data_IF_488111859154
#
_entry.id   IF_488111859154
#
_cell.length_a   1.000
_cell.length_b   1.000
_cell.length_c   1.000
_cell.angle_alpha   90.00
_cell.angle_beta   90.00
_cell.angle_gamma   90.00
#
_symmetry.space_group_name_H-M   'P 1'
#
loop_
_entity.id
_entity.type
_entity.pdbx_description
1 polymer ?
#
# COMPACT_ATOMS: atom_id res chain seq x y z
N UNK A 1 6.09 59.55 21.28
CA UNK A 1 4.25 59.16 21.78
C UNK A 1 3.80 58.92 20.42
N UNK A 2 3.47 59.19 19.21
CA UNK A 2 2.85 59.11 18.31
C UNK A 2 3.01 57.56 17.52
N UNK A 3 4.30 58.22 17.08
CA UNK A 3 4.67 56.43 16.63
C UNK A 3 4.38 55.84 16.95
N UNK A 4 4.57 55.16 18.74
CA UNK A 4 4.10 53.83 18.98
C UNK A 4 2.86 53.85 19.05
N UNK A 5 2.16 54.28 19.10
CA UNK A 5 0.58 54.59 18.48
C UNK A 5 0.52 53.87 16.94
N UNK A 6 1.09 54.28 16.62
CA UNK A 6 1.23 53.67 14.77
C UNK A 6 1.68 52.84 14.26
N UNK A 7 2.85 52.42 15.25
CA UNK A 7 3.42 50.68 14.92
C UNK A 7 1.75 50.02 15.78
N UNK A 8 1.55 50.16 16.85
CA UNK A 8 0.76 49.52 17.17
C UNK A 8 -0.48 48.91 16.35
N UNK A 9 -1.18 50.12 16.04
CA UNK A 9 -2.40 50.43 15.10
C UNK A 9 -2.22 49.07 13.44
N UNK A 10 -0.86 49.55 12.87
CA UNK A 10 -0.33 48.85 11.84
C UNK A 10 0.07 47.39 12.34
N UNK A 11 0.51 47.03 13.73
CA UNK A 11 0.60 45.50 13.75
C UNK A 11 -0.60 44.91 13.89
N UNK A 12 -1.79 45.35 14.74
CA UNK A 12 -2.98 45.24 14.85
C UNK A 12 -3.85 45.26 13.88
N UNK A 13 -3.52 46.00 12.62
CA UNK A 13 -4.18 45.72 11.39
C UNK A 13 -3.67 44.25 10.94
N UNK A 14 -2.23 44.55 10.55
CA UNK A 14 -1.87 43.02 10.10
C UNK A 14 -2.21 42.03 10.59
N UNK A 15 -2.29 41.88 11.66
CA UNK A 15 -2.61 40.27 12.48
C UNK A 15 -4.23 40.57 12.49
N UNK A 16 -4.93 41.24 11.92
CA UNK A 16 -6.25 41.44 11.96
C UNK A 16 -6.68 40.60 10.24
N UNK A 17 -5.68 41.53 9.66
CA UNK A 17 -5.48 40.43 8.02
C UNK A 17 -5.08 39.59 7.64
N UNK A 18 -4.77 38.68 8.36
CA UNK A 18 -4.17 37.12 8.44
C UNK A 18 -5.14 36.27 8.12
N UNK A 19 -6.48 36.58 8.58
CA UNK A 19 -7.65 35.39 7.98
C UNK A 19 -8.12 35.58 6.77
N UNK A 20 -8.43 36.66 6.38
CA UNK A 20 -8.43 37.32 5.12
C UNK A 20 -7.62 36.83 4.25
N UNK A 21 -6.11 36.30 4.26
CA UNK A 21 -5.02 36.46 3.39
C UNK A 21 -5.21 35.31 3.45
N UNK A 22 -5.33 34.28 4.51
CA UNK A 22 -5.14 32.89 4.44
C UNK A 22 -6.49 32.03 3.90
N UNK A 23 -7.88 32.80 3.67
CA UNK A 23 -8.76 32.62 3.13
C UNK A 23 -8.54 32.84 1.70
N UNK A 24 -8.17 34.27 1.28
CA UNK A 24 -7.91 34.47 -0.06
C UNK A 24 -6.92 33.22 -0.84
N UNK A 25 -5.74 32.62 0.19
CA UNK A 25 -4.86 31.77 -0.76
C UNK A 25 -5.62 30.83 -0.84
N UNK A 26 -6.59 30.02 0.11
CA UNK A 26 -6.89 28.71 0.02
C UNK A 26 -7.98 28.97 -1.16
N UNK A 27 -9.10 29.85 -1.41
CA UNK A 27 -9.49 30.44 -2.96
C UNK A 27 -9.03 30.18 -3.98
N UNK A 28 -7.90 31.26 -3.52
CA UNK A 28 -6.43 30.99 -5.12
C UNK A 28 -5.95 30.19 -5.24
N UNK A 29 -5.89 28.83 -4.63
CA UNK A 29 -5.27 27.89 -4.63
C UNK A 29 -6.26 27.08 -5.31
N UNK A 30 -7.24 27.12 -4.80
CA UNK A 30 -8.31 25.82 -5.29
C UNK A 30 -9.02 26.11 -6.50
N UNK A 31 -8.95 27.39 -6.79
CA UNK A 31 -9.88 27.73 -8.46
C UNK A 31 -8.17 27.55 -8.87
N UNK A 32 -7.39 28.37 -9.11
CA UNK A 32 -5.85 28.60 -10.05
C UNK A 32 -5.10 27.49 -10.29
N UNK A 33 -4.53 26.57 -8.82
CA UNK A 33 -3.72 25.74 -8.72
C UNK A 33 -3.85 24.24 -8.04
N UNK A 34 -5.05 24.29 -8.17
CA UNK A 34 -5.64 22.39 -8.09
C UNK A 34 -4.71 21.75 -7.93
N UNK A 35 -4.96 20.67 -7.12
CA UNK A 35 -3.83 19.14 -6.87
C UNK A 35 -4.60 18.34 -7.52
N UNK A 36 -3.94 17.51 -8.81
CA UNK A 36 -4.43 16.25 -9.12
C UNK A 36 -5.95 16.68 -9.70
N UNK A 37 -6.48 17.69 -10.02
CA UNK A 37 -7.98 17.81 -10.99
C UNK A 37 -7.62 18.32 -12.40
N UNK A 38 -6.41 18.58 -12.89
CA UNK A 38 -6.01 18.78 -14.46
C UNK A 38 -5.70 17.46 -14.86
N UNK A 39 -6.52 16.30 -15.15
CA UNK A 39 -6.90 15.13 -15.71
C UNK A 39 -6.16 14.61 -17.40
N UNK A 40 -5.19 14.47 -17.10
CA UNK A 40 -4.44 14.12 -18.33
C UNK A 40 -5.15 13.57 -19.72
N UNK A 41 -5.08 13.73 -20.63
CA UNK A 41 -5.99 13.64 -22.16
C UNK A 41 -6.58 11.83 -22.16
N UNK A 42 -5.69 11.21 -21.76
CA UNK A 42 -6.00 9.71 -22.23
C UNK A 42 -6.75 9.19 -20.77
N UNK A 43 -6.77 10.10 -20.00
CA UNK A 43 -7.68 9.73 -18.76
C UNK A 43 -9.11 10.10 -19.06
N UNK A 44 -9.31 11.16 -19.67
CA UNK A 44 -10.23 11.75 -19.94
C UNK A 44 -11.24 11.06 -21.48
N UNK A 45 -10.51 10.44 -22.18
CA UNK A 45 -10.97 9.38 -23.25
C UNK A 45 -11.54 8.20 -22.64
N UNK A 46 -10.68 7.82 -21.62
CA UNK A 46 -11.49 6.22 -20.85
C UNK A 46 -12.58 6.83 -19.99
N UNK A 47 -12.16 7.91 -19.43
CA UNK A 47 -13.44 8.54 -18.81
C UNK A 47 -14.73 8.34 -19.78
N UNK A 48 -14.61 9.25 -20.59
CA UNK A 48 -15.73 9.72 -21.73
C UNK A 48 -16.37 8.00 -22.02
N UNK A 49 -15.60 7.61 -22.68
CA UNK A 49 -16.06 5.88 -22.90
C UNK A 49 -16.76 4.92 -21.82
N UNK A 50 -16.41 5.41 -20.63
CA UNK A 50 -17.15 4.58 -19.31
C UNK A 50 -18.40 5.14 -19.28
N UNK A 51 -18.49 6.35 -19.59
CA UNK A 51 -19.90 7.11 -19.28
C UNK A 51 -20.37 7.15 -20.29
N UNK A 52 -20.27 6.88 -21.62
CA UNK A 52 -21.11 6.71 -22.87
C UNK A 52 -21.67 5.79 -23.43
N UNK A 53 -21.09 4.82 -22.31
CA UNK A 53 -21.75 3.43 -23.10
C UNK A 53 -22.03 2.51 -22.03
N UNK A 54 -22.64 1.71 -21.90
CA UNK A 54 -23.75 0.77 -20.87
C UNK A 54 -22.87 -0.36 -21.10
N UNK A 55 -22.41 -1.09 -22.51
CA UNK A 55 -21.80 -2.25 -22.44
C UNK A 55 -20.82 -2.60 -21.95
N UNK A 56 -20.35 -3.92 -21.17
CA UNK A 56 -19.45 -4.53 -20.61
C UNK A 56 -18.36 -4.44 -21.02
N UNK A 57 -17.01 -4.29 -20.25
CA UNK A 57 -15.71 -3.82 -21.29
C UNK A 57 -15.52 -2.50 -21.71
N UNK A 58 -16.86 -1.62 -21.51
CA UNK A 58 -16.17 -0.27 -21.75
C UNK A 58 -15.03 0.24 -21.46
N UNK A 59 -14.40 0.08 -20.15
CA UNK A 59 -12.92 0.53 -19.57
C UNK A 59 -12.19 -0.33 -19.86
N UNK A 60 -12.20 -1.41 -20.87
CA UNK A 60 -10.59 -2.32 -20.86
C UNK A 60 -10.62 -2.43 -22.70
N UNK A 61 -10.70 -1.49 -23.09
CA UNK A 61 -10.25 -1.12 -24.24
C UNK A 61 -9.12 -2.52 -25.27
N UNK A 62 -8.18 -3.40 -24.51
CA UNK A 62 -7.31 -4.15 -24.75
C UNK A 62 -7.75 -5.63 -24.39
N UNK A 63 -8.46 -5.60 -23.72
CA UNK A 63 -9.30 -6.49 -23.11
C UNK A 63 -8.62 -7.72 -22.26
N UNK A 64 -7.41 -6.77 -21.53
CA UNK A 64 -6.98 -7.35 -21.14
C UNK A 64 -7.62 -8.33 -19.47
N UNK A 65 -6.51 -9.42 -19.22
CA UNK A 65 -7.50 -10.53 -18.50
C UNK A 65 -7.09 -9.86 -16.95
N UNK A 66 -8.26 -9.25 -16.12
CA UNK A 66 -7.64 -9.08 -14.50
C UNK A 66 -8.14 -10.23 -13.65
N UNK A 67 -6.85 -10.27 -12.87
CA UNK A 67 -7.75 -10.93 -11.53
C UNK A 67 -7.94 -9.80 -10.10
N UNK A 68 -8.41 -9.30 -10.12
CA UNK A 68 -8.86 -8.83 -8.66
C UNK A 68 -8.91 -9.63 -7.32
N UNK A 69 -7.88 -9.42 -6.58
CA UNK A 69 -7.94 -10.10 -5.17
C UNK A 69 -8.37 -9.09 -4.22
N UNK A 70 -9.39 -9.50 -3.14
CA UNK A 70 -9.33 -8.94 -1.71
C UNK A 70 -9.48 -9.65 -0.89
N UNK A 71 -8.54 -9.23 0.25
CA UNK A 71 -8.59 -9.88 1.53
C UNK A 71 -8.87 -8.80 2.40
N UNK A 72 -10.41 -9.02 3.26
CA UNK A 72 -11.83 -8.46 3.92
C UNK A 72 -12.06 -8.74 4.75
N UNK A 73 -12.15 -7.92 5.95
CA UNK A 73 -12.37 -7.93 7.08
C UNK A 73 -14.05 -6.96 7.23
N UNK A 74 -14.88 -7.83 7.08
CA UNK A 74 -16.13 -7.32 7.24
C UNK A 74 -17.34 -8.19 8.22
N UNK A 75 -16.83 -8.41 9.58
CA UNK A 75 -17.54 -8.93 10.75
C UNK A 75 -19.20 -8.83 10.80
N UNK A 76 -19.54 -7.50 10.00
CA UNK A 76 -20.84 -7.31 9.83
C UNK A 76 -21.64 -7.32 8.52
N UNK A 77 -20.68 -8.10 7.87
CA UNK A 77 -21.40 -7.71 6.27
C UNK A 77 -21.69 -6.51 5.30
N UNK A 78 -21.51 -5.96 6.27
CA UNK A 78 -22.11 -4.55 5.91
C UNK A 78 -20.78 -3.69 4.53
N UNK A 79 -19.78 -4.24 4.52
CA UNK A 79 -18.87 -3.92 3.32
C UNK A 79 -19.54 -4.17 2.08
N UNK A 80 -19.52 -5.20 2.33
CA UNK A 80 -19.67 -6.30 0.84
C UNK A 80 -21.30 -6.28 0.39
N UNK A 81 -22.57 -6.44 1.49
CA UNK A 81 -23.32 -6.00 1.07
C UNK A 81 -24.07 -4.36 0.82
N UNK A 82 -23.00 -3.69 1.03
CA UNK A 82 -23.08 -1.83 1.02
C UNK A 82 -22.00 -1.06 -0.08
N UNK A 83 -21.57 -0.42 -0.19
CA UNK A 83 -21.00 0.53 -1.19
C UNK A 83 -19.88 -0.34 -2.18
N UNK A 84 -19.54 -1.04 -1.07
CA UNK A 84 -18.03 -1.18 -1.89
C UNK A 84 -18.07 -2.07 -2.58
N UNK A 85 -18.96 -3.63 -1.96
CA UNK A 85 -19.43 -4.65 -3.35
C UNK A 85 -20.07 -3.86 -4.27
N UNK A 86 -20.90 -3.02 -4.36
CA UNK A 86 -21.79 -2.60 -5.41
C UNK A 86 -20.42 -1.63 -6.40
N UNK A 87 -19.95 -1.34 -5.55
CA UNK A 87 -18.34 -0.30 -6.50
C UNK A 87 -17.50 -1.59 -7.70
N UNK A 88 -17.54 -2.59 -6.39
CA UNK A 88 -16.61 -3.71 -7.48
C UNK A 88 -17.92 -4.65 -8.48
N UNK A 89 -19.16 -4.51 -8.31
CA UNK A 89 -19.86 -5.31 -9.71
C UNK A 89 -19.94 -4.22 -10.59
N UNK A 90 -19.58 -2.74 -10.22
CA UNK A 90 -19.60 -1.50 -11.28
C UNK A 90 -18.09 -1.67 -12.47
N UNK A 91 -17.05 -2.19 -11.16
CA UNK A 91 -15.65 -2.38 -11.90
C UNK A 91 -16.34 -3.62 -12.38
N UNK A 92 -16.17 -4.44 -12.26
CA UNK A 92 -16.49 -5.72 -13.18
C UNK A 92 -17.19 -5.84 -14.42
N UNK A 93 -18.17 -4.66 -14.69
CA UNK A 93 -18.96 -4.39 -15.37
C UNK A 93 -17.99 -3.36 -16.38
N UNK A 94 -17.57 -2.82 -15.78
CA UNK A 94 -16.21 -1.36 -16.69
C UNK A 94 -15.16 -2.72 -17.62
N UNK A 95 -14.93 -3.83 -16.39
CA UNK A 95 -13.46 -4.51 -17.62
C UNK A 95 -13.93 -5.59 -18.37
N UNK A 96 -15.59 -5.73 -17.76
CA UNK A 96 -15.62 -6.51 -18.91
C UNK A 96 -16.06 -8.00 -17.84
N UNK A 97 -17.29 -8.48 -17.73
CA UNK A 97 -16.86 -9.46 -16.61
C UNK A 97 -16.47 -10.82 -17.34
N UNK A 98 -16.22 -11.28 -18.38
CA UNK A 98 -15.36 -12.23 -19.39
C UNK A 98 -13.69 -11.85 -19.27
N UNK A 99 -13.25 -11.24 -18.88
CA UNK A 99 -11.89 -10.53 -18.87
C UNK A 99 -11.43 -10.65 -17.39
N UNK A 100 -12.31 -10.92 -16.23
CA UNK A 100 -12.57 -10.66 -15.14
C UNK A 100 -12.47 -12.00 -14.20
N UNK A 101 -11.50 -11.94 -13.34
CA UNK A 101 -11.50 -13.26 -12.05
C UNK A 101 -11.65 -12.58 -10.77
N UNK A 102 -12.59 -12.40 -9.98
CA UNK A 102 -12.45 -12.01 -8.78
C UNK A 102 -12.70 -12.99 -7.22
N UNK A 103 -11.42 -12.62 -6.45
CA UNK A 103 -11.17 -13.74 -5.43
C UNK A 103 -11.35 -12.81 -4.45
N UNK A 104 -12.01 -12.72 -3.39
CA UNK A 104 -12.01 -12.18 -1.80
C UNK A 104 -12.37 -13.40 -1.16
N UNK A 105 -11.45 -13.36 0.07
CA UNK A 105 -10.92 -14.17 1.09
C UNK A 105 -11.38 -13.45 2.31
N UNK A 106 -11.94 -14.19 3.43
CA UNK A 106 -12.19 -13.79 5.06
C UNK A 106 -12.23 -14.83 5.37
N UNK A 107 -11.34 -14.17 6.78
CA UNK A 107 -11.09 -15.45 7.91
C UNK A 107 -12.24 -15.23 9.09
N UNK A 108 -12.55 -16.36 9.48
CA UNK A 108 -14.02 -16.33 10.76
C UNK A 108 -14.95 -15.19 10.20
N UNK A 109 -15.56 -15.25 9.36
CA UNK A 109 -16.81 -14.34 9.25
C UNK A 109 -17.96 -15.00 9.83
N UNK A 110 -18.81 -14.31 10.40
CA UNK A 110 -20.02 -14.87 10.83
C UNK A 110 -21.10 -14.89 9.83
N UNK A 111 -22.09 -15.25 10.53
CA UNK A 111 -23.20 -15.58 9.77
C UNK A 111 -23.54 -14.30 8.38
N UNK A 112 -23.90 -13.33 9.23
CA UNK A 112 -24.10 -12.70 8.03
C UNK A 112 -22.99 -11.40 6.98
N UNK A 113 -22.09 -11.71 7.36
CA UNK A 113 -20.68 -11.96 6.55
C UNK A 113 -20.84 -12.74 5.72
N UNK A 114 -20.85 -13.95 6.01
CA UNK A 114 -21.32 -15.24 4.80
C UNK A 114 -22.43 -15.01 3.77
N UNK A 115 -23.25 -14.75 4.75
CA UNK A 115 -24.47 -13.80 3.82
C UNK A 115 -24.29 -12.77 2.80
N UNK A 116 -23.67 -12.14 3.19
CA UNK A 116 -22.79 -10.43 1.99
C UNK A 116 -22.49 -11.22 1.27
N UNK A 117 -20.97 -12.25 1.49
CA UNK A 117 -20.23 -12.55 0.31
C UNK A 117 -21.77 -13.39 -0.58
N UNK A 118 -21.95 -14.35 -0.29
CA UNK A 118 -23.29 -14.97 -1.15
C UNK A 118 -23.78 -14.15 -1.70
N UNK A 119 -23.78 -13.04 -1.39
CA UNK A 119 -24.87 -11.69 -2.23
C UNK A 119 -24.35 -11.26 -3.13
N UNK A 120 -22.96 -11.28 -2.85
CA UNK A 120 -22.02 -10.43 -4.45
C UNK A 120 -21.69 -11.10 -4.97
N UNK A 121 -21.60 -12.40 -4.71
CA UNK A 121 -21.50 -14.08 -5.64
C UNK A 121 -22.28 -13.51 -6.78
N UNK A 122 -23.76 -13.67 -6.02
CA UNK A 122 -25.07 -13.64 -6.87
C UNK A 122 -25.09 -12.70 -7.75
N UNK A 123 -24.24 -11.34 -7.84
CA UNK A 123 -24.85 -10.01 -8.60
C UNK A 123 -23.25 -10.03 -9.55
N UNK A 124 -22.74 -10.74 -9.72
CA UNK A 124 -21.61 -11.12 -10.29
C UNK A 124 -21.36 -11.71 -11.45
N UNK A 125 -21.16 -11.38 -12.84
CA UNK A 125 -21.23 -12.42 -14.19
C UNK A 125 -19.98 -12.73 -14.36
N UNK A 126 -18.96 -12.91 -13.83
CA UNK A 126 -17.76 -13.28 -13.95
C UNK A 126 -17.14 -14.58 -13.06
N UNK A 127 -15.80 -15.08 -13.22
CA UNK A 127 -15.44 -16.32 -12.43
C UNK A 127 -15.20 -15.56 -11.14
N UNK A 128 -16.05 -16.28 -9.93
CA UNK A 128 -15.09 -15.81 -8.39
C UNK A 128 -14.68 -16.89 -7.97
N UNK A 129 -13.58 -16.33 -6.59
CA UNK A 129 -14.12 -17.45 -5.61
C UNK A 129 -14.17 -16.67 -4.44
N UNK A 130 -15.02 -17.01 -3.82
CA UNK A 130 -15.74 -16.27 -2.80
C UNK A 130 -15.65 -17.19 -0.83
N UNK A 131 -13.74 -16.95 -0.68
CA UNK A 131 -13.60 -18.44 0.66
C UNK A 131 -13.89 -17.88 1.99
N UNK A 132 -14.87 -18.05 2.42
CA UNK A 132 -15.02 -17.87 3.88
C UNK A 132 -14.15 -19.48 5.01
N UNK A 133 -13.46 -19.10 5.73
CA UNK A 133 -12.65 -19.90 6.25
C UNK A 133 -12.57 -19.75 7.74
N UNK A 134 -11.93 -20.81 8.28
CA UNK A 134 -11.19 -20.55 9.56
C UNK A 134 -9.15 -20.11 9.16
N UNK A 135 -8.75 -19.73 9.58
CA UNK A 135 -7.26 -19.58 9.66
C UNK A 135 -7.04 -20.28 10.66
N UNK A 136 -5.98 -21.65 10.62
CA UNK A 136 -5.80 -22.36 11.81
C UNK A 136 -4.44 -21.26 12.48
N UNK A 137 -4.59 -20.37 12.87
CA UNK A 137 -3.76 -19.54 13.77
C UNK A 137 -2.24 -20.34 14.53
N UNK A 138 -2.54 -21.59 14.80
CA UNK A 138 -0.98 -22.22 15.13
C UNK A 138 -0.10 -22.51 14.21
N UNK A 139 -0.59 -22.34 12.74
CA UNK A 139 0.15 -22.42 11.39
C UNK A 139 1.36 -21.18 11.13
N UNK A 140 0.69 -19.81 12.14
CA UNK A 140 1.28 -18.51 11.72
C UNK A 140 2.55 -18.41 12.70
N UNK A 141 3.64 -18.34 12.55
CA UNK A 141 4.82 -18.07 13.17
C UNK A 141 4.67 -17.02 14.56
N UNK A 142 4.82 -17.28 16.05
CA UNK A 142 4.49 -16.80 17.00
C UNK A 142 5.99 -16.29 17.57
N UNK A 143 6.40 -14.72 18.23
CA UNK A 143 7.19 -13.99 18.80
C UNK A 143 7.28 -14.22 20.40
N UNK A 144 8.47 -14.85 21.02
CA UNK A 144 8.43 -14.21 22.32
C UNK A 144 8.81 -12.82 22.64
N UNK A 145 7.79 -12.13 23.42
CA UNK A 145 7.75 -11.19 23.83
C UNK A 145 8.80 -10.66 25.09
N UNK A 146 8.85 -9.20 25.41
CA UNK A 146 9.99 -9.36 26.50
C UNK A 146 9.11 -10.00 27.80
N UNK A 147 8.10 -9.84 28.10
CA UNK A 147 7.51 -10.51 29.21
C UNK A 147 7.20 -12.05 29.44
N UNK A 148 7.81 -12.98 28.45
CA UNK A 148 8.19 -14.16 28.09
C UNK A 148 6.77 -15.29 27.10
N UNK A 149 5.14 -13.63 27.12
CA UNK A 149 4.01 -15.05 26.10
C UNK A 149 4.89 -14.64 24.84
N UNK A 150 4.22 -16.02 24.42
CA UNK A 150 4.43 -16.43 22.90
C UNK A 150 3.33 -15.25 21.76
N UNK A 151 3.76 -14.55 20.87
CA UNK A 151 2.33 -13.98 20.26
C UNK A 151 2.21 -13.85 18.66
N UNK A 152 1.19 -13.79 18.14
CA UNK A 152 1.40 -13.61 16.77
C UNK A 152 1.77 -12.31 15.95
N UNK A 153 2.91 -12.32 15.44
CA UNK A 153 3.43 -11.10 14.13
C UNK A 153 2.22 -10.56 13.62
N UNK A 154 1.64 -9.29 13.85
CA UNK A 154 0.36 -8.78 12.94
C UNK A 154 1.02 -9.20 11.73
N UNK A 155 2.40 -8.70 11.19
CA UNK A 155 2.58 -8.90 9.55
C UNK A 155 3.11 -10.36 9.10
N UNK A 156 3.06 -11.54 9.95
CA UNK A 156 3.03 -12.69 9.57
C UNK A 156 1.43 -13.02 9.08
N UNK A 157 0.60 -12.68 9.88
CA UNK A 157 -0.59 -13.32 9.98
C UNK A 157 -1.54 -12.24 8.74
N UNK A 158 -1.37 -10.89 8.21
CA UNK A 158 -1.42 -10.16 6.94
C UNK A 158 -0.71 -10.78 5.61
N UNK A 159 0.71 -10.89 5.98
CA UNK A 159 1.11 -12.02 4.82
C UNK A 159 0.25 -13.52 4.47
N UNK A 160 -0.21 -13.95 5.41
CA UNK A 160 -1.08 -15.42 5.06
C UNK A 160 -2.15 -14.78 3.92
N UNK A 161 -3.47 -14.33 5.12
CA UNK A 161 -4.21 -13.50 4.99
C UNK A 161 -4.82 -13.06 3.34
N UNK A 162 -3.55 -12.41 2.84
CA UNK A 162 -2.97 -11.56 2.04
C UNK A 162 -2.82 -13.07 0.12
N UNK A 163 -2.17 -13.75 0.48
CA UNK A 163 -1.66 -15.10 0.02
C UNK A 163 -2.86 -16.13 -0.29
N UNK A 164 -4.19 -16.13 0.68
CA UNK A 164 -5.13 -17.29 0.73
C UNK A 164 -5.85 -16.15 -0.52
N UNK A 165 -6.03 -14.84 -0.97
CA UNK A 165 -6.52 -14.13 -1.47
C UNK A 165 -6.00 -14.49 -3.12
N UNK A 166 -4.64 -14.66 -2.86
CA UNK A 166 -3.95 -15.57 -4.22
C UNK A 166 -3.81 -16.90 -4.86
N UNK A 167 -4.51 -17.56 -4.02
CA UNK A 167 -4.57 -19.50 -3.92
C UNK A 167 -5.45 -19.42 -5.47
N UNK A 168 -6.50 -18.90 -6.29
CA UNK A 168 -7.45 -19.17 -7.18
C UNK A 168 -6.36 -19.03 -8.44
N UNK A 169 -5.17 -17.96 -8.45
CA UNK A 169 -4.55 -17.55 -9.44
C UNK A 169 -3.13 -19.04 -9.86
N UNK A 170 -3.02 -19.46 -8.80
CA UNK A 170 -1.97 -20.48 -8.47
C UNK A 170 -2.59 -21.33 -9.18
N UNK A 171 -3.70 -21.80 -9.58
CA UNK A 171 -4.48 -22.74 -10.05
C UNK A 171 -5.20 -22.87 -11.17
N UNK A 172 -5.18 -21.39 -11.38
CA UNK A 172 -5.90 -21.02 -13.03
C UNK A 172 -5.37 -21.43 -13.86
N UNK A 173 -5.98 -21.65 -14.83
CA UNK A 173 -5.86 -22.48 -16.47
C UNK A 173 -4.77 -21.16 -17.36
N UNK A 174 -5.89 -20.47 -16.85
CA UNK A 174 -5.52 -18.90 -18.31
C UNK A 174 -4.69 -17.96 -17.34
N UNK A 175 -3.78 -17.21 -18.20
CA UNK A 175 -2.93 -16.05 -17.71
C UNK A 175 -3.53 -15.23 -17.43
N UNK A 176 -3.46 -13.93 -16.55
CA UNK A 176 -3.94 -12.66 -16.33
C UNK A 176 -2.75 -11.95 -17.00
N UNK A 177 -3.53 -10.74 -16.98
CA UNK A 177 -2.19 -9.45 -17.79
C UNK A 177 -2.34 -8.62 -16.37
N UNK A 178 -3.30 -8.39 -15.52
CA UNK A 178 -3.43 -7.95 -14.29
C UNK A 178 -3.82 -8.58 -13.42
N UNK A 179 -3.24 -7.85 -11.92
CA UNK A 179 -3.07 -8.03 -10.86
C UNK A 179 -3.85 -6.82 -10.35
N UNK A 180 -5.01 -6.79 -9.61
CA UNK A 180 -5.39 -5.90 -8.59
C UNK A 180 -5.99 -6.24 -7.08
N UNK A 181 -5.44 -5.50 -6.37
CA UNK A 181 -5.46 -5.58 -4.69
C UNK A 181 -6.27 -4.25 -4.44
N UNK A 182 -7.47 -5.05 -3.40
CA UNK A 182 -8.45 -3.56 -3.23
C UNK A 182 -8.28 -4.46 -1.70
N UNK A 183 -8.51 -2.97 -0.44
CA UNK A 183 -8.72 -3.24 0.67
C UNK A 183 -10.01 -2.96 0.63
N UNK A 184 -10.61 -3.10 2.27
CA UNK A 184 -12.11 -2.19 2.35
C UNK A 184 -11.93 -0.91 2.09
N UNK A 185 -11.40 -0.50 1.31
CA UNK A 185 -11.55 0.59 0.98
C UNK A 185 -12.37 1.30 -0.07
N UNK A 186 -12.93 2.86 0.54
CA UNK A 186 -13.85 3.47 -0.62
C UNK A 186 -13.07 3.71 -1.89
N UNK A 187 -13.69 3.72 -3.05
CA UNK A 187 -12.66 4.31 -4.45
C UNK A 187 -13.67 4.23 -5.38
N UNK A 188 -13.46 5.00 -6.77
CA UNK A 188 -14.13 5.20 -7.90
C UNK A 188 -13.94 4.25 -8.91
N UNK A 189 -14.93 3.49 -9.42
CA UNK A 189 -14.74 2.58 -10.15
C UNK A 189 -14.01 3.26 -11.72
N UNK A 190 -14.37 3.79 -12.22
CA UNK A 190 -13.54 4.53 -12.98
C UNK A 190 -12.07 5.03 -12.73
N UNK A 191 -11.70 5.60 -11.93
CA UNK A 191 -10.19 5.71 -11.05
C UNK A 191 -9.79 4.17 -10.64
N UNK A 192 -10.10 3.32 -10.35
CA UNK A 192 -9.79 2.13 -10.38
C UNK A 192 -9.33 1.28 -11.65
N UNK A 193 -10.17 1.46 -13.26
CA UNK A 193 -9.65 1.21 -14.34
C UNK A 193 -8.70 2.14 -14.70
N UNK A 194 -8.72 3.24 -14.54
CA UNK A 194 -7.30 4.48 -14.93
C UNK A 194 -6.61 4.11 -14.38
N UNK A 195 -6.31 3.40 -12.91
CA UNK A 195 -4.76 2.82 -11.87
C UNK A 195 -4.56 1.64 -13.05
N UNK A 196 -5.31 0.87 -13.23
CA UNK A 196 -4.89 -0.50 -14.44
C UNK A 196 -4.65 -0.38 -15.42
N UNK A 197 -4.61 0.38 -16.21
CA UNK A 197 -5.06 0.83 -17.74
C UNK A 197 -4.18 1.73 -18.21
N UNK A 198 -4.24 3.17 -17.69
CA UNK A 198 -3.96 4.13 -17.66
C UNK A 198 -2.90 5.13 -16.85
N UNK A 199 -2.32 4.30 -16.10
CA UNK A 199 -0.84 5.03 -15.51
C UNK A 199 0.15 4.65 -16.48
N UNK A 200 1.12 5.56 -16.07
CA UNK A 200 2.49 5.30 -17.38
C UNK A 200 2.25 4.16 -18.51
N UNK A 201 1.29 5.02 -19.52
CA UNK A 201 1.36 4.25 -20.63
C UNK A 201 1.91 4.88 -21.55
N UNK A 202 2.65 4.01 -22.13
CA UNK A 202 3.20 4.40 -23.80
C UNK A 202 2.64 4.89 -25.04
N UNK A 203 3.10 5.09 -25.94
CA UNK A 203 2.57 5.30 -27.53
C UNK A 203 1.29 4.65 -27.98
N UNK A 204 1.86 3.26 -27.48
CA UNK A 204 0.79 2.48 -28.00
C UNK A 204 -0.69 2.35 -27.65
N UNK A 205 -0.58 3.01 -26.08
CA UNK A 205 -1.69 2.65 -25.04
C UNK A 205 -1.57 1.71 -23.75
N UNK A 206 -0.54 1.07 -23.95
CA UNK A 206 -0.09 0.11 -22.82
C UNK A 206 0.73 0.42 -22.08
N UNK A 207 0.43 0.04 -20.77
CA UNK A 207 0.85 0.63 -19.07
C UNK A 207 2.15 -0.08 -19.07
N UNK A 208 3.32 0.87 -18.90
CA UNK A 208 4.46 0.38 -18.42
C UNK A 208 4.59 0.47 -16.74
N UNK A 209 4.29 -0.36 -16.08
CA UNK A 209 5.05 -0.69 -15.06
C UNK A 209 4.38 -2.07 -14.14
N UNK A 210 5.68 -2.48 -13.12
CA UNK A 210 5.75 -3.54 -12.60
C UNK A 210 4.65 -3.77 -11.59
N UNK A 211 4.16 -2.43 -10.86
CA UNK A 211 3.48 -2.00 -10.09
C UNK A 211 3.11 -0.50 -9.94
N UNK A 212 1.36 -0.48 -9.61
CA UNK A 212 0.99 0.79 -9.41
C UNK A 212 0.10 1.09 -8.17
N UNK A 213 0.26 2.23 -7.08
CA UNK A 213 -0.73 2.18 -6.70
C UNK A 213 -1.79 3.28 -6.21
N UNK A 214 -2.80 3.22 -5.29
CA UNK A 214 -3.52 4.84 -5.61
C UNK A 214 -2.69 5.53 -4.40
N UNK A 215 -3.84 6.26 -3.81
CA UNK A 215 -3.62 7.10 -2.53
C UNK A 215 -4.33 7.08 -1.55
N UNK A 216 -4.31 6.54 -0.15
CA UNK A 216 -5.30 6.57 0.58
C UNK A 216 -4.99 7.49 1.81
N UNK A 217 -6.23 7.10 2.27
CA UNK A 217 -6.56 8.58 3.16
C UNK A 217 -7.29 8.47 4.29
N UNK A 218 -6.83 8.24 5.48
CA UNK A 218 -7.64 8.13 6.87
C UNK A 218 -8.86 9.76 7.81
N UNK A 219 -8.27 10.89 6.90
CA UNK A 219 -9.01 11.81 6.86
C UNK A 219 -9.08 12.79 5.68
N UNK A 220 -9.55 13.54 5.15
CA UNK A 220 -9.80 14.21 3.89
C UNK A 220 -8.25 14.79 3.68
N UNK A 221 -7.41 15.38 4.67
CA UNK A 221 -5.99 15.97 4.03
C UNK A 221 -4.79 14.42 4.77
N UNK A 222 -5.18 13.65 5.36
CA UNK A 222 -4.13 12.89 6.12
C UNK A 222 -3.81 11.19 5.16
N UNK A 223 -3.00 11.22 4.57
CA UNK A 223 -2.43 9.82 4.09
C UNK A 223 -2.28 9.19 5.37
N UNK A 224 -2.76 7.79 4.73
CA UNK A 224 -2.73 6.69 5.84
C UNK A 224 -1.19 5.82 5.53
N UNK A 225 -1.20 5.41 4.46
CA UNK A 225 -0.08 4.08 4.32
C UNK A 225 1.35 4.50 4.50
N UNK A 226 1.73 5.15 5.70
CA UNK A 226 3.42 5.22 5.87
C UNK A 226 4.15 4.09 5.93
N UNK A 227 3.43 2.98 6.43
CA UNK A 227 4.45 2.05 7.06
C UNK A 227 4.93 1.15 5.36
N UNK A 228 3.97 1.14 4.24
CA UNK A 228 3.60 0.65 3.38
C UNK A 228 4.89 1.23 2.50
N UNK A 229 4.57 2.47 2.48
CA UNK A 229 5.35 3.67 1.43
C UNK A 229 6.39 3.71 1.42
N UNK A 230 7.53 3.73 0.47
CA UNK A 230 9.24 4.40 0.74
C UNK A 230 9.47 5.17 -0.67
N UNK A 231 10.09 6.49 -0.59
CA UNK A 231 10.17 6.83 -1.57
C UNK A 231 11.43 6.50 -2.63
N UNK A 232 11.51 7.15 -3.73
CA UNK A 232 12.84 6.32 -4.74
C UNK A 232 14.28 5.77 -4.04
N UNK A 233 14.14 6.21 -3.21
CA UNK A 233 15.15 6.29 -2.57
C UNK A 233 15.08 5.21 -0.89
N UNK A 234 14.11 4.93 -0.35
CA UNK A 234 13.45 4.02 0.43
C UNK A 234 13.35 4.88 1.80
N UNK A 235 13.35 5.90 1.58
CA UNK A 235 13.00 6.94 2.89
C UNK A 235 11.91 6.49 2.90
N UNK A 236 11.18 6.59 4.46
CA UNK A 236 10.09 6.87 4.46
C UNK A 236 9.66 7.81 4.29
N UNK A 237 7.58 8.60 4.67
CA UNK A 237 7.40 9.09 4.34
C UNK A 237 7.71 10.50 5.35
N UNK A 238 7.60 11.70 5.07
CA UNK A 238 7.23 13.22 5.67
C UNK A 238 6.10 13.05 6.88
N UNK A 239 5.76 14.11 7.20
CA UNK A 239 4.47 14.84 7.63
C UNK A 239 3.78 13.86 6.56
N UNK A 240 2.22 13.57 7.33
CA UNK A 240 0.74 13.03 6.10
C UNK A 240 -0.04 13.85 5.64
N UNK A 241 0.90 15.03 5.27
CA UNK A 241 -0.04 15.76 4.93
C UNK A 241 0.05 16.48 3.21
N UNK A 242 -0.18 16.93 2.22
CA UNK A 242 0.51 16.70 0.96
C UNK A 242 1.69 17.82 0.97
N UNK A 243 2.92 17.21 0.47
CA UNK A 243 2.86 16.46 -0.89
C UNK A 243 3.93 15.03 -0.01
N UNK A 244 2.94 14.60 1.20
CA UNK A 244 3.39 13.51 1.77
C UNK A 244 4.95 13.04 2.11
N UNK A 245 5.55 13.20 1.04
CA UNK A 245 7.07 12.81 1.12
C UNK A 245 7.83 13.52 1.50
N UNK A 246 9.27 13.25 2.39
CA UNK A 246 9.76 14.07 3.07
C UNK A 246 11.00 14.94 2.01
N UNK A 247 11.56 15.67 2.57
CA UNK A 247 12.47 16.59 1.60
C UNK A 247 13.91 16.42 2.12
N UNK A 248 14.54 15.09 1.86
CA UNK A 248 15.53 14.58 1.98
C UNK A 248 16.17 13.67 0.45
N UNK A 249 17.15 13.24 0.52
CA UNK A 249 18.21 12.75 -0.05
C UNK A 249 17.80 13.70 -1.41
N UNK A 250 17.77 13.19 -3.03
CA UNK A 250 17.39 13.67 -3.88
C UNK A 250 15.60 14.36 -3.92
N UNK A 251 15.00 14.10 -3.23
CA UNK A 251 13.69 14.57 -2.82
C UNK A 251 12.88 14.09 -4.56
N UNK A 252 13.37 13.10 -5.45
CA UNK A 252 12.93 13.03 -6.85
C UNK A 252 11.84 12.83 -6.20
N UNK A 253 11.12 11.74 -5.65
CA UNK A 253 9.46 11.61 -5.43
C UNK A 253 8.71 12.67 -5.05
N UNK A 254 9.05 14.05 -4.16
CA UNK A 254 8.79 15.09 -3.91
C UNK A 254 8.39 15.87 -5.27
N UNK A 255 9.78 15.99 -5.47
CA UNK A 255 9.29 16.61 -7.04
C UNK A 255 8.60 16.11 -7.96
N UNK A 256 8.54 14.44 -8.10
CA UNK A 256 7.15 14.26 -8.98
C UNK A 256 6.16 14.55 -8.38
N UNK A 257 5.84 14.99 -6.99
CA UNK A 257 4.11 14.80 -6.59
C UNK A 257 4.15 16.71 -6.45
N UNK A 258 5.21 17.31 -6.84
CA UNK A 258 5.04 18.44 -6.80
C UNK A 258 4.83 18.95 -7.96
N UNK A 259 4.99 18.30 -8.79
CA UNK A 259 4.98 18.30 -10.45
C UNK A 259 3.68 17.68 -10.83
N UNK A 260 2.95 16.89 -10.50
CA UNK A 260 1.80 16.45 -10.46
C UNK A 260 1.70 15.24 -11.54
N UNK A 261 2.55 14.23 -11.64
CA UNK A 261 2.53 13.34 -12.31
C UNK A 261 1.67 12.62 -11.89
N UNK A 262 1.19 11.81 -12.70
CA UNK A 262 0.14 10.58 -13.01
C UNK A 262 1.19 9.04 -12.16
N UNK A 263 2.27 8.78 -12.36
CA UNK A 263 3.40 7.92 -12.09
C UNK A 263 4.11 8.49 -11.24
N UNK A 264 4.11 8.85 -10.51
CA UNK A 264 5.43 9.20 -9.13
C UNK A 264 6.66 8.18 -8.64
N UNK A 265 7.28 8.33 -9.15
CA UNK A 265 7.79 6.94 -8.87
C UNK A 265 8.20 6.57 -7.13
N UNK A 266 8.57 5.33 -6.85
CA UNK A 266 8.62 5.10 -5.32
C UNK A 266 9.05 3.56 -5.51
N UNK A 267 9.86 3.64 -4.26
CA UNK A 267 10.34 1.76 -4.23
C UNK A 267 9.50 0.79 -3.75
N UNK A 268 7.86 1.78 -2.89
CA UNK A 268 6.82 0.90 -2.41
C UNK A 268 6.22 1.60 -1.90
N UNK A 269 4.25 0.77 -2.41
CA UNK A 269 3.65 1.46 -1.90
C UNK A 269 1.99 0.83 -1.59
N UNK A 270 1.21 1.25 -1.44
CA UNK A 270 0.00 0.05 -1.40
C UNK A 270 -1.29 1.35 -1.39
N UNK A 271 -2.03 2.19 -0.47
CA UNK A 271 -2.54 2.58 -1.16
C UNK A 271 -4.15 2.75 -1.08
N UNK A 272 -4.38 0.81 -0.50
CA UNK A 272 -5.67 0.45 -0.60
C UNK A 272 -6.05 -0.15 -1.80
N UNK A 273 -5.03 0.45 -2.60
CA UNK A 273 -5.56 -0.82 -4.34
C UNK A 273 -4.20 -0.38 -5.01
N UNK A 274 -3.75 -1.42 -5.01
CA UNK A 274 -2.73 -1.58 -5.97
C UNK A 274 -2.67 -2.41 -7.07
N UNK A 275 -2.38 -2.10 -8.36
CA UNK A 275 -2.72 -2.90 -9.44
C UNK A 275 -0.76 -3.76 -9.46
N UNK A 276 -0.70 -4.30 -9.98
CA UNK A 276 0.55 -5.45 -10.90
C UNK A 276 0.51 -5.96 -12.07
N UNK A 277 1.61 -6.36 -12.67
CA UNK A 277 2.00 -7.22 -13.49
C UNK A 277 1.88 -8.05 -13.85
N UNK A 278 0.03 -8.92 -13.25
CA UNK A 278 0.26 -10.38 -12.96
C UNK A 278 1.18 -11.59 -13.20
N UNK A 279 2.38 -11.49 -14.88
CA UNK A 279 2.73 -12.49 -14.45
C UNK A 279 4.29 -12.80 -13.66
N UNK A 280 4.69 -11.92 -12.98
CA UNK A 280 5.12 -12.07 -11.53
C UNK A 280 4.36 -13.04 -10.90
N UNK A 281 2.86 -13.12 -10.49
CA UNK A 281 2.56 -13.98 -9.68
C UNK A 281 1.81 -15.26 -10.39
N UNK A 282 1.98 -15.24 -11.32
CA UNK A 282 1.94 -16.96 -11.87
C UNK A 282 2.86 -17.71 -12.25
N UNK A 283 2.60 -18.89 -12.40
CA UNK A 283 3.54 -19.77 -12.92
C UNK A 283 4.00 -19.65 -14.62
N UNK A 284 4.62 -19.90 -15.18
CA UNK A 284 5.08 -19.96 -17.05
C UNK A 284 4.13 -20.94 -17.18
N UNK A 285 2.91 -20.73 -18.27
CA UNK A 285 2.54 -21.40 -18.59
C UNK A 285 3.45 -22.68 -19.63
N UNK A 286 3.67 -23.63 -19.24
CA UNK A 286 4.57 -24.58 -20.51
C UNK A 286 3.91 -24.57 -21.13
N UNK A 287 4.84 -24.23 -21.98
CA UNK A 287 4.12 -24.74 -23.70
C UNK A 287 4.54 -25.77 -24.00
N UNK A 288 4.05 -27.10 -24.19
CA UNK A 288 4.19 -27.79 -25.17
C UNK A 288 4.42 -28.50 -26.30
N UNK A 289 4.89 -26.92 -26.86
CA UNK A 289 5.03 -26.71 -28.20
C UNK A 289 6.30 -26.26 -28.61
N UNK A 290 7.27 -25.18 -27.71
CA UNK A 290 8.07 -24.62 -28.67
C UNK A 290 9.26 -25.18 -28.43
N UNK A 291 9.29 -26.62 -28.68
CA UNK A 291 10.63 -26.94 -29.46
C UNK A 291 11.07 -26.62 -30.69
N UNK A 292 10.89 -25.31 -30.88
CA UNK A 292 11.57 -24.68 -32.24
C UNK A 292 12.80 -23.55 -31.90
N UNK A 293 13.31 -22.98 -32.69
CA UNK A 293 14.80 -22.53 -32.63
C UNK A 293 14.03 -20.99 -32.79
N UNK A 294 14.68 -20.13 -31.94
CA UNK A 294 14.64 -18.71 -31.89
C UNK A 294 15.71 -18.41 -30.87
N UNK A 295 16.48 -17.12 -31.35
CA UNK A 295 17.50 -16.34 -30.40
C UNK A 295 16.92 -16.09 -29.19
N UNK A 296 17.52 -16.49 -27.70
CA UNK A 296 17.30 -16.31 -26.36
C UNK A 296 17.59 -15.02 -26.02
N UNK A 297 16.19 -14.34 -26.00
CA UNK A 297 16.36 -13.08 -25.38
C UNK A 297 16.44 -13.64 -23.73
N UNK A 298 16.72 -13.10 -23.03
CA UNK A 298 17.38 -13.63 -21.48
C UNK A 298 16.58 -14.32 -20.56
N UNK A 299 17.19 -15.48 -20.96
CA UNK A 299 16.55 -16.82 -19.98
C UNK A 299 15.87 -16.15 -18.59
N UNK A 300 14.00 -16.74 -19.07
CA UNK A 300 13.31 -16.78 -17.88
C UNK A 300 13.71 -17.92 -16.74
N UNK A 301 14.68 -18.01 -16.18
CA UNK A 301 14.48 -18.73 -15.39
C UNK A 301 13.37 -18.93 -14.24
N UNK A 302 13.02 -19.87 -14.25
CA UNK A 302 11.27 -20.40 -13.40
C UNK A 302 11.06 -19.97 -12.06
N UNK A 303 10.95 -18.63 -11.96
CA UNK A 303 11.03 -17.73 -10.59
C UNK A 303 10.01 -18.75 -10.18
N UNK A 304 9.74 -18.88 -8.84
CA UNK A 304 8.78 -19.24 -7.76
C UNK A 304 7.47 -17.71 -7.95
N UNK A 305 6.60 -18.04 -7.97
CA UNK A 305 5.70 -16.62 -7.83
C UNK A 305 5.61 -15.81 -6.69
N UNK A 306 5.59 -14.57 -7.02
CA UNK A 306 5.90 -13.62 -6.07
C UNK A 306 4.42 -13.38 -4.77
N UNK A 307 4.60 -13.77 -3.51
CA UNK A 307 4.07 -13.94 -2.37
C UNK A 307 4.58 -13.15 -1.27
N UNK A 308 3.33 -12.47 -0.51
CA UNK A 308 3.75 -11.65 0.67
C UNK A 308 4.45 -12.90 1.89
N UNK A 309 5.22 -12.05 2.41
CA UNK A 309 6.01 -12.29 3.06
C UNK A 309 6.33 -11.31 4.32
N UNK A 310 6.85 -12.11 5.71
CA UNK A 310 6.92 -11.05 6.88
C UNK A 310 8.21 -10.97 7.55
N UNK A 311 9.07 -10.05 8.16
CA UNK A 311 10.38 -9.81 8.62
C UNK A 311 10.17 -10.99 9.89
N UNK A 312 10.78 -12.00 10.24
CA UNK A 312 11.44 -13.47 11.24
C UNK A 312 11.78 -12.54 12.25
N UNK A 313 13.01 -11.55 12.03
CA UNK A 313 13.56 -11.10 12.95
C UNK A 313 12.90 -10.53 14.09
N UNK A 314 13.04 -10.35 15.62
CA UNK A 314 12.28 -9.52 16.64
C UNK A 314 12.78 -8.41 16.47
N UNK A 315 11.85 -7.68 17.25
CA UNK A 315 11.33 -6.02 17.38
C UNK A 315 11.74 -5.17 16.14
N UNK A 316 11.74 -6.10 14.79
CA UNK A 316 12.07 -5.42 13.65
C UNK A 316 10.75 -6.06 13.00
N UNK A 317 10.39 -5.17 12.29
CA UNK A 317 8.94 -5.31 11.17
C UNK A 317 9.04 -4.37 10.30
N UNK A 318 8.85 -5.20 9.12
CA UNK A 318 8.24 -4.43 7.21
C UNK A 318 7.09 -5.10 7.17
N UNK A 319 6.06 -4.28 6.65
CA UNK A 319 5.01 -4.26 5.82
C UNK A 319 5.33 -5.52 4.96
N UNK A 320 4.35 -6.29 5.04
CA UNK A 320 4.60 -7.07 3.42
C UNK A 320 3.80 -6.65 2.17
N UNK A 321 3.13 -5.54 2.41
CA UNK A 321 3.02 -4.54 1.07
C UNK A 321 4.58 -3.74 0.52
N UNK A 322 4.87 -3.44 1.50
CA UNK A 322 6.63 -3.12 1.49
C UNK A 322 7.35 -4.33 0.75
N UNK A 323 7.15 -5.39 1.32
CA UNK A 323 8.54 -6.35 0.69
C UNK A 323 7.94 -6.70 -0.22
N UNK A 324 6.44 -6.95 -0.73
CA UNK A 324 6.50 -7.70 -2.09
C UNK A 324 6.93 -7.03 -3.60
N UNK A 325 6.66 -5.28 -3.31
CA UNK A 325 7.40 -4.76 -4.09
C UNK A 325 9.14 -4.68 -4.09
N UNK A 326 9.70 -4.82 -2.84
CA UNK A 326 10.88 -5.10 -3.12
C UNK A 326 11.41 -6.40 -3.51
N UNK A 327 10.91 -7.33 -3.68
CA UNK A 327 10.94 -8.79 -4.50
C UNK A 327 10.82 -8.45 -5.19
N UNK A 328 9.51 -8.09 -6.07
CA UNK A 328 9.41 -7.54 -7.42
C UNK A 328 10.41 -6.90 -7.96
N UNK A 329 10.85 -5.98 -7.19
CA UNK A 329 11.76 -4.98 -8.03
C UNK A 329 13.23 -5.96 -8.25
N UNK A 330 13.88 -7.00 -7.10
CA UNK A 330 14.64 -7.87 -7.28
C UNK A 330 14.66 -8.79 -8.18
N UNK A 331 13.36 -9.20 -8.82
CA UNK A 331 12.86 -9.80 -9.80
C UNK A 331 12.76 -9.06 -11.27
N UNK A 332 12.53 -8.35 -11.04
CA UNK A 332 12.54 -7.61 -12.49
C UNK A 332 14.14 -6.65 -13.17
N UNK A 333 14.73 -6.68 -12.12
CA UNK A 333 16.03 -6.07 -12.10
C UNK A 333 17.37 -6.82 -12.23
N UNK A 334 17.22 -7.57 -11.33
CA UNK A 334 18.29 -8.05 -10.44
C UNK A 334 18.90 -7.77 -8.98
N UNK A 335 20.39 -7.43 -9.25
CA UNK A 335 21.27 -6.55 -8.81
C UNK A 335 21.56 -5.07 -8.89
N UNK A 336 21.06 -5.00 -10.59
CA UNK A 336 20.99 -3.49 -11.16
C UNK A 336 20.11 -3.04 -10.62
N UNK A 337 20.21 -1.93 -9.52
CA UNK A 337 19.19 -1.00 -9.03
C UNK A 337 19.19 0.33 -10.11
N UNK A 338 18.56 0.21 -11.43
CA UNK A 338 18.51 0.60 -11.85
C UNK A 338 17.34 2.00 -11.12
N UNK A 339 17.58 3.47 -11.63
CA UNK A 339 17.14 4.41 -11.48
C UNK A 339 15.58 4.65 -10.85
N UNK A 340 14.89 3.79 -11.85
CA UNK A 340 13.09 3.26 -12.21
C UNK A 340 13.01 1.78 -11.56
N UNK A 341 12.57 1.79 -10.44
CA UNK A 341 11.96 0.61 -9.76
C UNK A 341 10.83 0.21 -10.96
N UNK A 342 10.08 1.04 -11.59
CA UNK A 342 8.96 0.70 -12.55
C UNK A 342 7.77 0.58 -11.19
N UNK A 343 8.00 0.79 -9.87
CA UNK A 343 6.42 1.32 -8.95
C UNK A 343 6.54 2.60 -9.00
N UNK A 344 4.93 2.67 -9.14
CA UNK A 344 4.54 4.05 -9.18
C UNK A 344 3.52 4.65 -8.68
N UNK A 345 3.16 5.49 -7.61
CA UNK A 345 1.85 6.13 -7.00
C UNK A 345 1.31 7.02 -8.38
N UNK A 346 -0.26 6.50 -8.05
CA UNK A 346 -1.26 7.70 -8.65
C UNK A 346 -1.93 8.38 -7.66
N UNK A 347 -1.72 9.66 -7.67
CA UNK A 347 -2.38 11.20 -6.70
C UNK A 347 -3.88 11.09 -7.55
N UNK A 348 -4.33 10.83 -9.11
CA UNK A 348 -5.19 11.22 -9.18
C UNK A 348 -5.95 10.31 -8.47
N UNK A 349 -5.89 8.63 -8.54
CA UNK A 349 -6.59 7.70 -7.99
C UNK A 349 -6.45 7.90 -6.28
N UNK A 350 -7.60 8.15 -5.85
CA UNK A 350 -7.58 8.32 -4.91
C UNK A 350 -8.75 7.64 -3.82
N UNK A 351 -8.31 7.14 -2.69
CA UNK A 351 -9.31 5.85 -1.94
C UNK A 351 -9.21 6.51 -0.32
N UNK A 352 -10.52 6.13 0.50
CA UNK A 352 -9.95 6.47 1.70
C UNK A 352 -11.18 5.44 2.67
N UNK A 353 -11.04 5.35 3.96
CA UNK A 353 -11.64 3.89 4.75
C UNK A 353 -12.80 4.42 5.52
N UNK A 354 -13.78 5.31 4.72
CA UNK A 354 -14.82 5.78 5.11
C UNK A 354 -15.65 6.94 4.21
N UNK A 355 -16.89 6.75 4.06
CA UNK A 355 -17.29 7.52 2.43
C UNK A 355 -17.58 8.37 2.82
N UNK A 356 -17.48 9.15 4.33
CA UNK A 356 -17.53 11.06 4.51
C UNK A 356 -16.06 11.13 4.06
N UNK A 357 -15.06 10.93 4.66
CA UNK A 357 -13.82 11.08 4.00
C UNK A 357 -13.53 11.01 2.54
N UNK A 358 -13.72 10.02 1.55
CA UNK A 358 -14.19 10.08 0.30
C UNK A 358 -14.50 10.96 -0.46
N UNK A 359 -16.12 11.06 0.23
CA UNK A 359 -16.67 12.61 -0.34
C UNK A 359 -16.05 13.57 -0.34
N UNK A 360 -15.30 14.33 0.62
CA UNK A 360 -13.98 15.05 0.57
C UNK A 360 -12.99 15.44 -0.23
N UNK A 361 -12.25 14.41 -0.63
CA UNK A 361 -11.09 14.04 -0.82
C UNK A 361 -11.25 14.96 -2.49
N UNK A 362 -12.60 15.28 -2.91
CA UNK A 362 -12.11 16.02 -4.11
C UNK A 362 -12.51 17.08 -4.20
N UNK A 363 -12.54 17.92 -2.78
CA UNK A 363 -12.34 19.13 -2.62
C UNK A 363 -11.00 19.43 -1.82
N UNK A 364 -10.53 18.68 -0.91
CA UNK A 364 -9.29 18.88 -0.39
C UNK A 364 -8.14 18.80 -0.72
N UNK A 365 -8.43 18.05 -2.07
CA UNK A 365 -7.27 18.17 -3.01
C UNK A 365 -7.01 19.17 -3.91
N UNK A 366 -7.89 20.48 -3.73
CA UNK A 366 -7.72 21.63 -4.50
C UNK A 366 -6.67 22.39 -3.98
N UNK A 367 -6.66 22.81 -2.57
CA UNK A 367 -5.88 23.74 -1.79
C UNK A 367 -4.68 23.11 -1.27
N UNK A 368 -4.07 21.70 -1.32
CA UNK A 368 -3.84 20.78 -0.61
C UNK A 368 -1.88 21.64 -0.99
N UNK A 369 -1.65 22.16 -2.27
CA UNK A 369 -0.27 22.37 -2.58
C UNK A 369 -0.14 23.44 -1.44
N UNK A 370 -0.60 24.25 -0.58
CA UNK A 370 -0.49 25.28 0.23
C UNK A 370 -0.07 24.76 1.60
N UNK A 371 -0.23 23.16 1.57
CA UNK A 371 0.61 22.56 2.69
C UNK A 371 2.18 22.31 2.58
N UNK A 372 2.56 22.75 1.60
CA UNK A 372 4.11 22.26 0.96
C UNK A 372 4.90 22.65 1.89
N UNK A 373 4.39 24.06 2.14
CA UNK A 373 5.67 24.86 3.31
C UNK A 373 5.46 24.27 4.81
N UNK A 374 4.24 24.49 5.43
CA UNK A 374 4.36 23.45 6.49
C UNK A 374 4.45 22.76 6.43
N UNK A 375 4.33 21.86 5.81
CA UNK A 375 5.34 20.48 5.70
C UNK A 375 6.56 19.63 5.66
N UNK A 376 7.61 20.65 4.86
CA UNK A 376 9.04 20.86 4.80
C UNK A 376 9.31 21.40 6.12
N UNK A 377 9.00 22.31 6.64
CA UNK A 377 9.05 22.74 8.07
C UNK A 377 8.66 22.15 9.05
N UNK A 378 7.31 21.29 9.65
CA UNK A 378 7.20 20.16 10.33
C UNK A 378 7.99 18.77 10.07
N UNK A 379 7.80 18.41 8.80
CA UNK A 379 9.03 17.22 8.77
C UNK A 379 10.27 17.12 9.84
N UNK A 380 10.91 18.39 8.93
CA UNK A 380 12.18 18.73 9.71
C UNK A 380 12.06 19.05 11.18
N UNK A 381 11.14 19.77 11.89
CA UNK A 381 10.91 19.87 13.32
C UNK A 381 11.19 18.55 13.82
N UNK A 382 10.12 17.66 13.17
CA UNK A 382 9.60 15.80 13.67
C UNK A 382 11.37 15.31 13.36
N UNK A 383 12.19 15.80 12.74
CA UNK A 383 13.23 14.52 12.75
C UNK A 383 12.93 13.55 11.76
N UNK A 384 12.15 14.22 10.26
CA UNK A 384 11.45 13.46 9.46
C UNK A 384 12.44 13.47 8.16
N UNK A 385 12.47 12.57 7.45
CA UNK A 385 12.43 11.04 7.48
C UNK A 385 13.02 10.27 8.67
N UNK A 386 12.78 9.49 9.57
CA UNK A 386 13.29 8.95 10.65
C UNK A 386 14.33 8.21 9.91
N UNK A 387 15.74 8.03 10.81
CA UNK A 387 16.87 6.82 10.37
C UNK A 387 16.38 5.35 10.63
N UNK A 388 16.16 5.12 9.28
CA UNK A 388 16.64 3.24 9.36
C UNK A 388 17.74 2.86 8.78
N UNK A 389 18.41 2.33 9.84
CA UNK A 389 19.62 1.53 9.68
C UNK A 389 20.27 0.66 8.31
N UNK A 390 19.59 0.06 7.96
CA UNK A 390 18.98 -0.86 7.03
C UNK A 390 18.33 -0.72 5.59
N UNK A 391 18.08 0.76 5.18
CA UNK A 391 17.79 1.41 4.22
C UNK A 391 18.59 1.30 2.83
N UNK A 392 20.54 1.16 3.28
CA UNK A 392 21.11 1.39 1.91
C UNK A 392 21.65 0.09 1.64
N UNK A 393 21.26 -0.92 2.80
CA UNK A 393 21.58 -2.80 2.30
C UNK A 393 21.23 -2.75 0.89
N UNK A 394 21.69 -3.51 -0.05
CA UNK A 394 21.66 -4.02 -1.36
C UNK A 394 21.54 -5.55 -0.62
N UNK A 395 20.75 -6.60 -1.93
CA UNK A 395 20.46 -7.67 -1.88
C UNK A 395 22.07 -8.19 -2.31
N UNK A 396 22.35 -9.33 -1.42
CA UNK A 396 23.66 -9.63 -1.90
C UNK A 396 25.01 -9.20 -0.37
N UNK A 397 24.67 -7.95 -0.38
CA UNK A 397 25.96 -7.47 0.21
C UNK A 397 26.04 -7.95 1.59
N UNK A 398 26.99 -8.22 2.51
CA UNK A 398 27.60 -8.84 3.95
C UNK A 398 27.33 -7.99 4.62
N UNK A 399 26.26 -7.58 5.62
CA UNK A 399 25.98 -6.87 6.38
C UNK A 399 25.94 -7.47 7.92
N UNK A 400 25.92 -6.52 9.30
CA UNK A 400 26.01 -6.79 10.82
C UNK A 400 24.95 -5.81 10.65
N UNK A 401 23.93 -6.99 11.14
CA UNK A 401 22.43 -6.14 11.73
C UNK A 401 22.58 -6.24 12.90
N UNK A 402 21.90 -5.63 14.05
CA UNK A 402 21.73 -4.96 15.57
C UNK A 402 20.26 -6.33 15.49
N UNK A 403 20.66 -7.24 16.42
CA UNK A 403 18.99 -8.27 16.71
C UNK A 403 18.82 -8.57 18.01
N UNK A 404 17.84 -8.62 18.13
CA UNK A 404 17.51 -8.76 19.64
C UNK A 404 17.44 -10.06 20.08
N UNK A 405 18.29 -10.85 20.88
CA UNK A 405 18.46 -11.99 21.86
C UNK A 405 18.44 -12.08 23.14
N UNK A 406 17.27 -13.16 23.58
CA UNK A 406 17.52 -13.63 24.85
C UNK A 406 18.38 -14.40 25.21
N UNK A 407 19.03 -13.72 26.36
CA UNK A 407 19.90 -14.63 27.56
C UNK A 407 19.07 -16.30 27.51
N UNK A 408 20.08 -17.39 27.36
CA UNK A 408 19.90 -18.66 27.70
C UNK A 408 18.56 -19.05 28.00
N UNK A 409 17.85 -20.81 27.10
CA UNK A 409 16.77 -21.19 27.32
C UNK A 409 16.56 -21.51 28.98
N UNK A 410 17.66 -21.13 29.99
CA UNK A 410 16.97 -21.69 31.06
C UNK A 410 16.08 -20.82 31.65
N UNK A 411 15.58 -19.35 31.31
CA UNK A 411 14.50 -18.47 31.72
C UNK A 411 13.33 -18.41 31.05
N UNK A 412 13.10 -19.83 30.37
CA UNK A 412 12.03 -19.35 29.21
C UNK A 412 11.00 -20.02 29.86
N UNK A 413 11.15 -20.61 31.02
CA UNK A 413 9.92 -20.86 31.86
C UNK A 413 9.71 -20.41 33.60
N UNK A 414 10.07 -19.34 33.37
CA UNK A 414 9.76 -18.30 35.13
C UNK A 414 8.78 -19.53 35.67
N UNK A 415 8.95 -19.72 36.71
CA UNK A 415 8.17 -20.82 37.11
C UNK A 415 6.83 -20.35 38.42
N UNK A 416 7.27 -18.70 37.87
CA UNK A 416 5.92 -17.77 38.50
C UNK A 416 6.00 -16.68 37.46
N UNK A 417 4.59 -16.68 37.10
CA UNK A 417 4.25 -15.67 35.66
C UNK A 417 4.79 -14.24 36.09
N UNK A 418 5.76 -13.55 36.85
CA UNK A 418 5.95 -12.28 36.74
C UNK A 418 7.25 -11.99 36.21
N UNK A 419 7.97 -12.87 35.60
CA UNK A 419 9.54 -11.91 35.09
C UNK A 419 9.78 -11.38 33.73
N UNK A 420 10.55 -10.56 33.78
CA UNK A 420 10.59 -10.05 32.74
C UNK A 420 11.82 -10.68 32.13
N UNK A 421 11.81 -11.31 30.75
CA UNK A 421 13.10 -11.78 29.90
C UNK A 421 13.75 -10.74 29.68
N UNK A 422 15.42 -11.02 30.20
CA UNK A 422 16.77 -10.93 29.62
C UNK A 422 17.09 -10.84 28.49
N UNK A 423 17.49 -9.85 27.73
CA UNK A 423 18.37 -10.15 26.21
C UNK A 423 19.25 -8.66 26.10
N UNK A 424 19.76 -9.07 24.93
CA UNK A 424 20.81 -7.74 24.55
C UNK A 424 20.58 -7.62 22.77
N UNK A 425 20.75 -6.50 22.50
CA UNK A 425 21.25 -6.39 20.91
C UNK A 425 22.39 -6.90 20.51
N UNK A 426 22.39 -8.12 19.40
CA UNK A 426 23.96 -8.83 18.91
C UNK A 426 23.88 -8.53 18.07
N UNK A 427 25.27 -7.99 17.58
CA UNK A 427 25.72 -7.95 16.11
C UNK A 427 25.73 -9.70 15.23
N UNK A 428 25.13 -9.55 14.05
CA UNK A 428 24.86 -10.61 13.35
C UNK A 428 25.19 -10.38 12.12
N UNK A 429 26.45 -10.98 11.49
CA UNK A 429 26.64 -11.04 10.35
C UNK A 429 25.96 -12.12 9.57
N UNK A 430 25.20 -11.12 8.26
CA UNK A 430 24.51 -11.49 6.83
C UNK A 430 24.33 -11.51 5.97
N UNK A 431 24.15 -12.49 4.73
CA UNK A 431 23.40 -11.61 3.38
C UNK A 431 22.42 -10.89 3.38
N UNK A 432 22.49 -9.73 3.13
CA UNK A 432 21.13 -8.75 3.40
C UNK A 432 20.10 -9.63 1.69
N UNK A 433 19.00 -9.34 2.27
CA UNK A 433 17.83 -9.78 1.29
C UNK A 433 17.21 -8.46 0.63
N UNK A 434 16.43 -8.90 -0.30
CA UNK A 434 15.18 -7.38 -0.80
C UNK A 434 14.47 -6.97 0.67
N UNK A 435 14.58 -5.64 0.37
CA UNK A 435 13.06 -5.00 1.47
C UNK A 435 13.91 -4.69 2.49
N UNK A 436 15.00 -4.47 2.97
CA UNK A 436 15.87 -4.32 3.91
C UNK A 436 15.35 -2.74 4.69
N UNK A 437 14.88 -1.58 3.28
CA UNK A 437 14.72 -0.11 3.26
C UNK A 437 13.06 -0.37 3.75
N UNK A 438 12.47 -1.58 3.66
CA UNK A 438 10.89 -1.57 4.44
C UNK A 438 10.86 -1.13 5.82
N UNK A 439 11.54 -2.05 6.45
CA UNK A 439 11.80 -1.88 7.98
C UNK A 439 11.81 -0.81 8.69
N UNK A 440 11.52 -1.08 10.17
CA UNK A 440 11.59 -0.04 11.32
C UNK A 440 11.40 -1.02 12.63
N UNK A 441 12.48 -0.55 13.95
CA UNK A 441 12.26 -1.35 14.90
C UNK A 441 11.07 -0.74 15.34
N UNK A 442 9.89 -2.07 15.74
CA UNK A 442 8.84 -2.30 16.56
C UNK A 442 8.20 -3.10 16.52
N UNK A 443 7.55 -3.80 17.41
CA UNK A 443 7.01 -4.91 16.86
C UNK A 443 5.21 -4.64 17.39
N UNK A 444 4.48 -5.60 16.43
CA UNK A 444 2.71 -5.53 16.21
C UNK A 444 2.77 -7.20 16.53
N UNK A 445 1.46 -6.82 17.60
CA UNK A 445 1.56 -8.68 17.63
C UNK A 445 -0.13 -8.49 17.45
N UNK A 446 -1.05 -9.62 17.28
CA UNK A 446 -2.29 -9.84 17.06
C UNK A 446 -2.94 -9.81 18.18
N UNK A 447 -4.12 -9.16 18.65
CA UNK A 447 -4.70 -9.53 19.82
C UNK A 447 -5.90 -11.07 19.77
N UNK A 448 -5.21 -11.63 20.38
CA UNK A 448 -6.04 -13.25 20.30
C UNK A 448 -7.05 -13.11 21.27
N UNK A 449 -8.16 -13.07 20.79
CA UNK A 449 -9.63 -13.46 21.39
C UNK A 449 -10.71 -13.00 20.39
N UNK A 450 -12.07 -13.35 21.01
CA UNK A 450 -13.27 -12.26 20.39
C UNK A 450 -12.65 -10.71 19.85
N UNK A 451 -12.40 -11.16 18.23
CA UNK A 451 -12.13 -9.79 17.46
C UNK A 451 -13.04 -8.67 18.06
N UNK A 452 -12.88 -7.82 18.09
CA UNK A 452 -13.73 -6.17 18.41
C UNK A 452 -13.22 -5.66 17.27
N UNK A 453 -14.20 -4.96 16.85
CA UNK A 453 -14.07 -4.02 15.22
C UNK A 453 -12.72 -3.08 15.23
N UNK A 454 -11.93 -2.55 16.54
CA UNK A 454 -11.09 -1.55 16.68
C UNK A 454 -10.03 -1.73 17.43
N UNK A 455 -9.37 -3.55 18.20
CA UNK A 455 -8.70 -3.39 18.64
C UNK A 455 -8.21 -4.74 18.34
N UNK A 456 -8.01 -5.08 17.09
CA UNK A 456 -7.11 -6.46 16.27
C UNK A 456 -6.23 -6.69 16.53
N UNK A 457 -4.86 -5.38 17.21
CA UNK A 457 -3.31 -5.43 17.07
C UNK A 457 -3.08 -4.71 18.40
N UNK A 458 -1.98 -5.21 18.61
CA UNK A 458 -1.33 -3.85 19.90
C UNK A 458 -0.21 -4.04 19.60
N UNK A 459 0.97 -2.77 19.90
CA UNK A 459 2.51 -2.74 20.14
C UNK A 459 2.64 -3.25 21.27
N UNK A 460 4.07 -3.87 20.71
CA UNK A 460 4.84 -4.27 22.24
C UNK A 460 5.96 -3.27 22.28
N UNK A 461 5.79 -2.77 23.42
CA UNK A 461 7.51 -1.76 24.08
C UNK A 461 8.67 -2.18 23.84
N UNK A 462 9.29 -1.99 22.76
CA UNK A 462 10.98 -2.44 22.81
C UNK A 462 11.48 -2.69 23.80
N UNK A 463 12.48 -3.41 23.83
CA UNK A 463 13.29 -4.14 25.03
C UNK A 463 14.38 -2.78 25.01
N UNK A 464 14.45 -2.30 26.23
CA UNK A 464 15.99 -1.52 26.12
C UNK A 464 17.00 -2.18 26.82
N UNK A 465 18.14 -2.26 25.83
CA UNK A 465 19.53 -2.76 26.25
C UNK A 465 19.80 -2.62 28.00
N UNK A 466 19.76 -3.41 29.06
CA UNK A 466 20.44 -3.34 29.92
C UNK A 466 21.79 -2.19 30.35
N UNK A 467 21.13 -1.05 30.96
CA UNK A 467 21.39 0.46 31.85
C UNK A 467 22.86 -0.07 32.09
#
# INVERSE_FOLDING_TARGET
>A
RPQRRQCFFWTAWVIASIPWVLVFLVYFTAIFLPSYTHWPEHYRVLERRCKNSTQPGRGNPNNEKVFIAASIYDHNGTLLAGRWGNTVVELVQLLGPQNVYLSVYENDPNDAARASLAKLGSQLNCNVSLVAEHLPLEEIPRITTPNGEKRMKRIAFLSEVRNRALRPLETATIQFDKLLFINDVMFDPIEAVQLLLSTNVDSNGRTQYGAVCAVDFINAFKFYDTFATRDLEGYEMGMQFFPWFADAGDAATRQDVMAQKDAVRVRSCWGGMTAFEASWFQKPLVDKSTRYKGKPSAAKTPHSPLRFRFEEDPFWEASECCLIHADLTSLRHGHNTSFDSGIYMNPYVRTAYDSKTFGWLKYTRRPERLYSLIQGIVSRLAGMPHYNPRRLEQPGDEVIEQVWKYDEEEDMFPLSGAGTLRGSYTAIKRTAVPGRFCGKRMLQVVNEGARKDEDNWSSIELPMPPS
#
